data_IF_053698103334
#
_entry.id   IF_053698103334
#
_cell.length_a   1.000
_cell.length_b   1.000
_cell.length_c   1.000
_cell.angle_alpha   90.00
_cell.angle_beta   90.00
_cell.angle_gamma   90.00
#
_symmetry.space_group_name_H-M   'P 1'
#
loop_
_entity.id
_entity.type
_entity.pdbx_description
1 polymer ?
#
# COMPACT_ATOMS: atom_id res chain seq x y z
N UNK A 1 17.36 20.49 -23.39
CA UNK A 1 17.03 19.04 -22.01
C UNK A 1 15.75 18.90 -21.91
N UNK A 2 15.19 19.62 -22.54
CA UNK A 2 13.29 19.78 -22.28
C UNK A 2 13.00 18.42 -22.99
N UNK A 3 13.49 18.15 -24.29
CA UNK A 3 12.78 17.04 -25.24
C UNK A 3 12.75 15.63 -24.10
N UNK A 4 14.22 15.36 -23.54
CA UNK A 4 14.37 13.94 -22.73
C UNK A 4 13.28 13.85 -21.56
N UNK A 5 12.80 14.88 -21.22
CA UNK A 5 12.00 15.18 -19.70
C UNK A 5 10.95 13.90 -20.26
N UNK A 6 10.06 14.57 -21.49
CA UNK A 6 8.62 14.54 -21.75
C UNK A 6 8.49 13.26 -22.46
N UNK A 7 9.28 12.99 -23.00
CA UNK A 7 9.66 11.08 -23.31
C UNK A 7 9.83 10.12 -22.46
N UNK A 8 10.80 11.17 -21.56
CA UNK A 8 10.75 10.01 -20.44
C UNK A 8 9.36 9.69 -19.35
N UNK A 9 8.34 10.65 -19.69
CA UNK A 9 7.20 11.18 -19.01
C UNK A 9 6.27 9.91 -19.39
N UNK A 10 6.51 10.35 -20.99
CA UNK A 10 5.39 9.67 -21.96
C UNK A 10 5.80 7.89 -21.38
N UNK A 11 6.98 8.01 -21.77
CA UNK A 11 7.19 6.07 -21.48
C UNK A 11 6.80 5.51 -20.34
N UNK A 12 7.38 6.47 -19.05
CA UNK A 12 6.51 6.04 -17.37
C UNK A 12 5.31 5.90 -17.49
N UNK A 13 4.34 6.90 -18.07
CA UNK A 13 3.03 6.72 -17.70
C UNK A 13 2.41 5.40 -18.55
N UNK A 14 3.15 5.16 -19.65
CA UNK A 14 2.24 4.04 -20.42
C UNK A 14 3.05 2.93 -20.13
N UNK A 15 4.32 2.30 -19.55
CA UNK A 15 4.65 1.63 -18.69
C UNK A 15 3.55 0.95 -17.52
N UNK A 16 3.05 2.18 -17.20
CA UNK A 16 2.31 2.04 -15.60
C UNK A 16 0.93 1.99 -16.31
N UNK A 17 0.43 2.06 -17.61
CA UNK A 17 -1.04 2.30 -18.48
C UNK A 17 -0.70 0.77 -18.67
N UNK A 18 -0.07 0.03 -18.69
CA UNK A 18 0.31 -1.44 -19.59
C UNK A 18 0.24 -2.23 -18.55
N UNK A 19 0.83 -1.99 -17.19
CA UNK A 19 0.71 -2.84 -16.46
C UNK A 19 -0.54 -3.12 -15.46
N UNK A 20 -1.19 -1.50 -15.37
CA UNK A 20 -2.50 -1.77 -14.41
C UNK A 20 -3.31 -2.43 -15.49
N UNK A 21 -3.65 -1.92 -16.80
CA UNK A 21 -4.60 -2.71 -17.71
C UNK A 21 -4.52 -4.66 -17.65
N UNK A 22 -3.26 -5.14 -17.47
CA UNK A 22 -3.15 -6.50 -17.50
C UNK A 22 -4.13 -7.14 -16.06
N UNK A 23 -4.66 -6.29 -15.34
CA UNK A 23 -6.23 -6.42 -14.60
C UNK A 23 -7.56 -6.27 -15.12
N UNK A 24 -8.69 -7.12 -15.04
CA UNK A 24 -9.78 -6.47 -15.49
C UNK A 24 -10.48 -5.39 -14.61
N UNK A 25 -9.77 -5.35 -13.17
CA UNK A 25 -10.50 -4.49 -12.19
C UNK A 25 -9.97 -3.39 -11.99
N UNK A 26 -9.47 -2.80 -12.62
CA UNK A 26 -8.33 -1.85 -12.63
C UNK A 26 -8.40 -1.23 -13.93
N UNK A 27 -8.86 0.33 -13.67
CA UNK A 27 -8.47 1.15 -15.15
C UNK A 27 -7.75 1.93 -14.85
N UNK A 28 -6.60 2.49 -15.31
CA UNK A 28 -5.80 4.03 -15.22
C UNK A 28 -6.18 4.52 -16.25
N UNK A 29 -6.61 5.80 -15.58
CA UNK A 29 -6.57 7.16 -16.58
C UNK A 29 -5.90 7.80 -15.97
N UNK A 30 -4.67 8.09 -16.47
CA UNK A 30 -2.99 8.84 -16.48
C UNK A 30 -3.25 9.83 -17.25
N UNK A 31 -3.08 11.23 -17.28
CA UNK A 31 -2.29 12.10 -18.21
C UNK A 31 -0.86 12.35 -18.27
N UNK A 32 -0.30 12.15 -19.86
CA UNK A 32 0.95 12.55 -19.68
C UNK A 32 1.26 14.04 -19.79
N UNK A 33 0.36 14.96 -19.78
CA UNK A 33 0.14 16.15 -19.51
C UNK A 33 -0.27 16.78 -18.58
N UNK A 34 -0.95 16.24 -18.10
CA UNK A 34 -1.73 16.65 -16.80
C UNK A 34 -1.30 18.49 -15.99
N UNK A 35 -1.81 19.50 -15.80
CA UNK A 35 -1.72 20.09 -15.10
C UNK A 35 -2.27 20.81 -13.45
N UNK A 36 -3.40 19.61 -13.44
CA UNK A 36 -2.81 19.15 -11.80
C UNK A 36 -1.83 19.50 -11.19
N UNK A 37 -2.09 20.27 -9.50
CA UNK A 37 -1.26 20.71 -9.02
C UNK A 37 -0.01 19.51 -8.33
N UNK A 38 -0.40 18.13 -7.82
CA UNK A 38 0.46 17.39 -7.79
C UNK A 38 -0.15 16.03 -8.02
N UNK A 39 -0.72 15.48 -8.92
CA UNK A 39 -1.42 14.04 -9.48
C UNK A 39 -1.15 14.02 -10.81
N UNK A 40 -0.93 12.75 -11.27
CA UNK A 40 -1.28 12.60 -12.60
C UNK A 40 -2.02 11.90 -13.39
N UNK A 41 -2.79 11.67 -12.56
CA UNK A 41 -4.44 10.92 -12.76
C UNK A 41 -5.01 10.07 -11.48
N UNK A 42 -5.80 9.20 -12.17
CA UNK A 42 -6.60 8.24 -11.11
C UNK A 42 -6.55 6.36 -11.63
N UNK A 43 -6.80 5.53 -10.52
CA UNK A 43 -7.38 4.29 -10.94
C UNK A 43 -8.56 4.07 -10.89
N UNK A 44 -9.17 3.57 -11.98
CA UNK A 44 -10.50 3.48 -10.84
C UNK A 44 -10.68 1.70 -11.06
N UNK A 45 -11.43 1.28 -9.42
CA UNK A 45 -11.50 -0.01 -9.07
C UNK A 45 -12.83 -0.44 -9.40
N UNK A 46 -13.01 -1.33 -9.93
CA UNK A 46 -13.79 -2.24 -9.38
C UNK A 46 -14.21 -3.88 -8.70
N UNK A 47 -15.85 -3.67 -9.07
CA UNK A 47 -16.03 -5.16 -7.81
C UNK A 47 -16.02 -6.36 -8.84
N UNK A 48 -16.01 -5.80 -9.76
CA UNK A 48 -15.59 -7.24 -11.00
C UNK A 48 -15.03 -7.11 -11.89
N UNK A 49 -15.28 -8.22 -13.05
CA UNK A 49 -14.23 -7.94 -14.27
C UNK A 49 -15.35 -7.27 -15.48
N UNK A 50 -16.55 -6.91 -15.04
CA UNK A 50 -17.31 -6.40 -16.31
C UNK A 50 -16.84 -4.80 -16.50
N UNK A 51 -16.57 -4.35 -15.96
CA UNK A 51 -16.27 -2.90 -16.19
C UNK A 51 -17.62 -2.04 -16.32
N UNK A 52 -18.77 -2.39 -15.62
CA UNK A 52 -19.77 -1.90 -15.71
C UNK A 52 -19.82 -1.02 -14.80
N UNK A 53 -20.80 0.41 -14.93
CA UNK A 53 -20.73 1.47 -14.15
C UNK A 53 -21.34 1.71 -12.65
N UNK A 54 -22.32 0.55 -12.62
CA UNK A 54 -22.90 -0.15 -11.45
C UNK A 54 -22.24 -0.99 -10.51
N UNK A 55 -21.35 -1.26 -10.88
CA UNK A 55 -19.87 -1.58 -10.05
C UNK A 55 -18.69 -1.63 -9.88
N UNK A 56 -18.71 0.25 -9.98
CA UNK A 56 -17.62 1.36 -9.86
C UNK A 56 -17.45 1.23 -8.40
N UNK A 57 -16.49 0.50 -7.60
CA UNK A 57 -15.78 0.93 -6.25
C UNK A 57 -15.41 2.71 -6.15
N UNK A 58 -14.75 3.35 -7.04
CA UNK A 58 -14.03 4.18 -6.55
C UNK A 58 -12.88 4.80 -7.15
N UNK A 59 -12.16 5.20 -6.99
CA UNK A 59 -10.64 5.35 -7.65
C UNK A 59 -9.60 5.43 -6.57
N UNK A 60 -8.44 5.27 -6.81
CA UNK A 60 -7.01 5.85 -6.11
C UNK A 60 -6.67 6.92 -6.98
N UNK A 61 -6.70 8.36 -6.73
CA UNK A 61 -5.46 8.97 -6.95
C UNK A 61 -3.83 8.68 -7.08
N UNK A 62 -3.03 8.80 -8.12
CA UNK A 62 -1.87 8.23 -8.89
C UNK A 62 -1.06 9.53 -8.90
N UNK A 63 0.44 9.25 -8.70
CA UNK A 63 1.21 10.32 -8.96
C UNK A 63 2.61 9.13 -9.29
N UNK A 64 3.10 9.47 -10.39
CA UNK A 64 4.06 8.73 -11.35
C UNK A 64 5.16 9.69 -11.60
N UNK A 65 6.48 9.34 -11.34
CA UNK A 65 7.78 9.44 -11.36
C UNK A 65 8.62 8.62 -12.55
N UNK A 66 9.23 9.13 -13.48
CA UNK A 66 10.66 8.66 -14.54
C UNK A 66 11.63 9.16 -13.31
N UNK A 67 12.81 7.81 -13.33
CA UNK A 67 13.56 8.19 -12.72
C UNK A 67 15.16 7.10 -13.60
N UNK A 68 15.59 8.13 -14.27
CA UNK A 68 17.27 7.38 -14.98
C UNK A 68 18.41 6.77 -14.12
N UNK A 69 18.08 5.93 -14.40
CA UNK A 69 19.41 4.50 -13.69
C UNK A 69 20.67 4.09 -14.83
N UNK A 70 21.41 3.63 -13.71
CA UNK A 70 22.74 3.30 -14.35
C UNK A 70 21.94 1.43 -14.42
N UNK A 71 21.83 1.51 -13.33
CA UNK A 71 21.74 0.19 -12.79
C UNK A 71 20.67 -0.27 -11.88
N UNK A 72 19.89 -1.40 -11.75
CA UNK A 72 18.42 -1.18 -10.90
C UNK A 72 18.39 -2.06 -9.69
N UNK A 73 17.83 -1.30 -8.77
CA UNK A 73 17.92 -1.76 -7.58
C UNK A 73 17.56 -3.51 -7.57
N UNK A 74 18.46 -3.95 -6.45
CA UNK A 74 18.03 -5.01 -5.76
C UNK A 74 17.17 -5.55 -5.07
N UNK A 75 15.81 -4.92 -4.98
CA UNK A 75 15.04 -4.72 -3.94
C UNK A 75 14.10 -3.67 -3.94
N UNK A 76 13.59 -3.10 -2.54
CA UNK A 76 13.00 -1.86 -2.60
C UNK A 76 13.93 -0.75 -2.82
N UNK A 77 13.75 0.35 -3.57
CA UNK A 77 14.00 1.80 -4.02
C UNK A 77 13.98 2.97 -3.43
N UNK A 78 14.49 3.72 -2.76
CA UNK A 78 14.41 4.99 -2.22
C UNK A 78 14.55 6.07 -3.21
N UNK A 79 13.39 7.01 -2.99
CA UNK A 79 13.01 8.19 -3.32
C UNK A 79 12.88 9.31 -3.29
N UNK A 80 13.30 10.39 -3.73
CA UNK A 80 13.44 11.99 -2.60
C UNK A 80 11.64 12.65 -3.56
N UNK A 81 11.01 12.81 -2.75
CA UNK A 81 9.54 13.44 -2.88
C UNK A 81 9.42 14.70 -2.74
N UNK A 82 8.73 15.63 -3.39
CA UNK A 82 8.36 16.85 -3.20
C UNK A 82 7.88 16.70 -1.75
N UNK A 83 7.99 18.13 -0.57
CA UNK A 83 7.08 17.96 1.00
C UNK A 83 6.02 18.77 0.66
N UNK A 84 5.90 19.69 -0.64
CA UNK A 84 4.44 19.82 -1.14
C UNK A 84 3.99 19.02 -1.85
N UNK A 85 4.25 18.00 -2.44
CA UNK A 85 3.74 17.06 -3.13
C UNK A 85 2.83 16.23 -2.38
N UNK A 86 3.70 15.89 -0.66
CA UNK A 86 3.27 14.96 -0.10
C UNK A 86 2.06 15.68 1.16
N UNK A 87 2.16 17.08 1.20
CA UNK A 87 1.58 17.95 2.06
C UNK A 87 -0.04 18.00 0.74
N UNK A 88 0.07 17.99 -0.34
CA UNK A 88 -1.57 18.22 -1.19
C UNK A 88 -2.28 16.86 -0.87
N UNK A 89 -0.89 15.50 -1.01
CA UNK A 89 -1.68 14.11 -0.91
C UNK A 89 -1.92 14.01 0.63
N UNK A 90 -1.79 14.55 1.35
CA UNK A 90 -2.02 14.73 2.63
C UNK A 90 -3.29 15.48 3.27
N UNK A 91 -3.39 16.39 2.64
CA UNK A 91 -4.96 16.85 2.45
C UNK A 91 -6.05 16.94 1.53
N UNK A 92 -5.85 15.60 0.82
CA UNK A 92 -6.80 14.93 0.13
C UNK A 92 -6.73 12.98 0.95
N UNK A 93 -7.01 12.07 -0.12
CA UNK A 93 -7.37 11.39 1.33
C UNK A 93 -6.10 9.73 1.40
N UNK A 94 -4.68 10.57 0.74
CA UNK A 94 -3.75 9.74 0.55
C UNK A 94 -3.06 9.75 -1.38
N UNK A 95 -2.13 8.92 -1.49
CA UNK A 95 -1.46 8.94 -2.72
C UNK A 95 -1.12 7.39 -3.03
N UNK A 96 -1.63 6.86 -4.18
CA UNK A 96 -0.65 5.85 -5.19
C UNK A 96 0.92 6.32 -5.92
N UNK A 97 1.79 6.13 -5.33
CA UNK A 97 3.17 6.80 -5.62
C UNK A 97 3.83 5.73 -6.37
N UNK A 98 4.05 5.91 -8.16
CA UNK A 98 4.90 5.39 -8.88
C UNK A 98 6.02 5.70 -8.68
N UNK A 99 7.39 4.93 -9.03
CA UNK A 99 8.36 5.49 -9.56
C UNK A 99 9.01 4.41 -11.29
N UNK A 100 8.98 4.70 -12.21
CA UNK A 100 9.03 3.71 -13.24
C UNK A 100 10.85 4.38 -13.53
N UNK A 101 11.96 3.15 -13.09
CA UNK A 101 13.41 3.60 -13.08
C UNK A 101 13.05 3.07 -14.54
N UNK A 102 14.09 3.88 -15.21
CA UNK A 102 14.88 3.99 -16.49
C UNK A 102 16.17 3.64 -16.96
N UNK A 103 16.11 2.69 -17.36
CA UNK A 103 17.73 2.72 -18.31
C UNK A 103 17.92 2.10 -19.64
N UNK A 104 18.68 3.76 -20.18
CA UNK A 104 18.82 3.89 -21.87
C UNK A 104 19.52 2.57 -22.41
N UNK A 105 18.93 2.08 -23.41
CA UNK A 105 20.03 1.02 -24.24
C UNK A 105 20.60 1.86 -25.68
N UNK A 106 22.11 1.44 -25.62
CA UNK A 106 22.46 2.21 -26.43
C UNK A 106 22.27 2.14 -28.10
N UNK A 107 21.52 0.76 -28.16
CA UNK A 107 20.50 0.97 -29.46
C UNK A 107 18.95 1.35 -29.55
N UNK A 108 18.67 2.57 -28.77
CA UNK A 108 17.82 2.89 -28.64
C UNK A 108 16.74 2.54 -27.63
N UNK A 109 15.86 2.83 -27.27
CA UNK A 109 14.45 2.69 -26.15
C UNK A 109 15.19 2.21 -24.82
N UNK A 110 14.21 1.90 -23.73
CA UNK A 110 14.48 1.57 -22.38
C UNK A 110 14.35 0.60 -21.63
N UNK A 111 14.87 0.18 -20.85
CA UNK A 111 14.88 -1.33 -19.83
C UNK A 111 13.85 -0.31 -18.87
N UNK A 112 12.96 -0.83 -18.38
CA UNK A 112 11.57 -0.53 -17.49
C UNK A 112 11.72 -1.21 -16.27
N UNK A 113 11.68 -0.62 -14.61
CA UNK A 113 11.20 -1.45 -13.83
C UNK A 113 10.17 -0.66 -13.05
N UNK A 114 9.30 -1.07 -12.65
CA UNK A 114 7.91 -0.34 -11.68
C UNK A 114 8.57 -0.71 -9.91
N UNK A 115 8.13 0.55 -9.64
CA UNK A 115 8.56 0.91 -8.49
C UNK A 115 6.99 1.58 -7.83
N UNK A 116 6.42 1.00 -6.69
CA UNK A 116 5.59 1.73 -6.01
C UNK A 116 5.26 1.93 -3.97
N UNK A 117 4.66 2.80 -3.94
CA UNK A 117 4.07 2.71 -2.47
C UNK A 117 2.80 3.39 -2.03
N UNK A 118 2.44 3.25 -1.52
CA UNK A 118 0.63 3.02 -0.94
C UNK A 118 0.91 4.27 0.39
N UNK A 119 0.70 5.27 0.21
CA UNK A 119 0.74 5.96 1.07
C UNK A 119 -0.71 6.85 1.44
N UNK A 120 -1.40 6.27 2.55
CA UNK A 120 -2.01 6.90 3.03
C UNK A 120 -2.41 7.58 4.29
N UNK A 121 -3.22 8.46 5.03
CA UNK A 121 -3.34 9.46 5.75
C UNK A 121 -1.85 9.55 6.67
N UNK A 122 -1.68 8.28 7.27
CA UNK A 122 -1.08 7.87 8.88
C UNK A 122 0.04 8.20 8.03
N UNK A 123 0.62 7.53 6.96
CA UNK A 123 2.01 7.06 6.71
C UNK A 123 2.36 8.86 5.74
N UNK A 124 1.46 9.76 5.46
CA UNK A 124 2.21 11.23 4.71
C UNK A 124 1.95 11.58 5.97
N UNK A 125 1.41 11.90 7.45
CA UNK A 125 1.54 12.26 8.28
C UNK A 125 3.10 11.95 9.09
N UNK A 126 3.72 10.86 9.02
CA UNK A 126 4.97 10.21 9.62
C UNK A 126 5.68 11.16 8.89
N UNK A 127 5.65 11.22 7.33
CA UNK A 127 6.80 11.63 6.36
C UNK A 127 6.74 13.37 6.33
N UNK A 128 5.60 13.71 6.67
CA UNK A 128 5.29 15.31 6.76
C UNK A 128 6.23 15.81 8.01
N UNK A 129 6.04 15.28 9.25
CA UNK A 129 6.91 15.08 10.51
C UNK A 129 8.44 14.74 10.18
N UNK A 130 8.76 13.84 9.58
CA UNK A 130 10.21 13.57 9.77
C UNK A 130 10.98 14.54 8.46
N UNK A 131 10.23 14.79 7.50
CA UNK A 131 10.54 15.97 6.67
C UNK A 131 10.63 17.64 6.47
N UNK A 132 10.17 18.03 8.39
CA UNK A 132 9.56 19.37 8.73
C UNK A 132 11.17 20.16 8.16
N UNK A 133 10.61 21.51 7.78
CA UNK A 133 12.10 22.17 7.56
C UNK A 133 12.69 21.73 6.13
N UNK A 134 12.34 20.61 5.56
CA UNK A 134 12.86 20.41 4.15
C UNK A 134 12.52 20.35 3.00
N UNK A 135 12.84 20.46 2.23
CA UNK A 135 12.00 20.49 0.50
C UNK A 135 11.70 19.06 -0.11
N UNK A 136 12.59 18.46 0.29
CA UNK A 136 12.11 16.87 0.01
C UNK A 136 12.24 15.95 1.21
N UNK A 137 11.51 15.06 1.21
CA UNK A 137 12.03 13.38 2.24
C UNK A 137 11.86 12.52 1.61
N UNK A 138 13.17 11.29 2.39
CA UNK A 138 13.03 9.90 1.50
C UNK A 138 11.87 9.27 1.70
N UNK A 139 11.12 8.99 0.75
CA UNK A 139 10.42 7.89 0.78
C UNK A 139 10.40 6.42 0.06
N UNK A 140 10.40 5.47 0.64
CA UNK A 140 10.44 3.92 0.19
C UNK A 140 9.17 3.00 -0.31
N UNK A 141 10.45 2.95 -1.32
CA UNK A 141 9.18 2.05 -2.42
C UNK A 141 9.40 0.73 -3.01
N UNK A 142 8.24 -0.56 -3.02
CA UNK A 142 8.49 -1.73 -3.39
C UNK A 142 8.75 -2.13 -4.79
N UNK A 143 9.16 -3.08 -5.54
CA UNK A 143 9.13 -3.36 -6.80
C UNK A 143 7.39 -3.81 -6.97
N UNK A 144 7.23 -3.19 -7.72
CA UNK A 144 5.76 -4.01 -8.40
C UNK A 144 6.08 -5.48 -8.53
N UNK A 145 5.04 -6.31 -7.65
CA UNK A 145 4.71 -7.59 -8.58
C UNK A 145 4.87 -7.90 -9.53
N UNK A 146 5.13 -9.07 -10.10
CA UNK A 146 5.35 -9.80 -11.05
C UNK A 146 3.43 -10.26 -11.52
N UNK A 147 2.90 -10.45 -10.40
CA UNK A 147 1.76 -11.20 -10.59
C UNK A 147 0.62 -9.97 -10.28
N UNK A 148 0.05 -9.27 -11.85
CA UNK A 148 -0.76 -8.48 -11.29
C UNK A 148 -1.94 -8.56 -10.45
N UNK A 149 -2.57 -10.14 -9.72
CA UNK A 149 -3.43 -9.88 -8.83
C UNK A 149 -3.03 -9.85 -7.64
N UNK A 150 -1.20 -9.72 -7.51
CA UNK A 150 -0.86 -9.40 -5.73
C UNK A 150 -1.07 -7.59 -6.14
N UNK A 151 -0.31 -6.88 -7.31
CA UNK A 151 -0.99 -6.11 -7.22
C UNK A 151 -2.57 -5.71 -6.56
N UNK A 152 -3.26 -6.05 -7.65
CA UNK A 152 -5.22 -6.17 -7.26
C UNK A 152 -5.59 -6.03 -5.88
N UNK A 153 -4.83 -7.01 -5.16
CA UNK A 153 -5.23 -7.50 -3.69
C UNK A 153 -4.61 -5.52 -2.54
N UNK A 154 -3.43 -5.43 -3.30
CA UNK A 154 -2.31 -4.28 -2.35
C UNK A 154 -3.03 -2.83 -2.55
N UNK A 155 -4.28 -2.87 -3.78
CA UNK A 155 -4.54 -1.30 -4.10
C UNK A 155 -6.16 -1.45 -3.47
N UNK A 156 -6.76 -2.29 -3.77
CA UNK A 156 -8.00 -2.20 -3.33
C UNK A 156 -7.82 -2.64 -1.63
N UNK A 157 -7.02 -3.19 -1.26
CA UNK A 157 -6.40 -2.95 0.28
C UNK A 157 -6.63 -1.30 0.77
N UNK A 158 -5.35 -1.28 0.41
CA UNK A 158 -5.10 0.53 -0.02
C UNK A 158 -6.65 1.31 -0.45
N UNK A 159 -7.02 1.15 -1.40
CA UNK A 159 -9.06 1.83 -1.62
C UNK A 159 -9.29 1.84 0.27
N UNK A 160 -9.69 0.89 0.70
CA UNK A 160 -10.55 1.00 1.91
C UNK A 160 -9.48 1.72 2.39
N UNK A 161 -8.31 1.93 2.93
CA UNK A 161 -7.13 2.56 4.02
C UNK A 161 -7.75 4.42 3.47
N UNK A 162 -7.90 4.09 2.07
CA UNK A 162 -7.83 5.94 1.77
C UNK A 162 -9.20 6.15 2.40
N UNK A 163 -10.87 5.49 2.61
CA UNK A 163 -11.88 5.53 3.26
C UNK A 163 -11.14 5.42 4.76
N UNK A 164 -11.08 4.71 5.39
CA UNK A 164 -10.95 4.64 6.98
C UNK A 164 -9.74 5.34 7.30
N UNK A 165 -8.84 5.91 7.11
CA UNK A 165 -7.83 7.12 7.69
C UNK A 165 -8.23 8.39 7.61
N UNK A 166 -9.33 8.70 7.43
CA UNK A 166 -9.54 10.26 6.84
C UNK A 166 -9.93 10.99 8.65
N UNK A 167 -10.38 10.16 9.62
CA UNK A 167 -10.11 10.92 11.18
C UNK A 167 -8.37 10.80 11.56
N UNK A 168 -7.89 10.73 11.16
CA UNK A 168 -6.37 10.31 11.76
C UNK A 168 -5.72 11.97 11.45
N UNK A 169 -6.37 12.85 11.36
CA UNK A 169 -5.84 14.09 10.81
C UNK A 169 -6.55 15.22 12.08
N UNK A 170 -7.80 14.33 12.59
CA UNK A 170 -8.14 15.29 13.61
C UNK A 170 -7.87 14.42 15.16
N UNK A 171 -7.16 13.36 14.63
CA UNK A 171 -6.56 12.74 15.94
C UNK A 171 -5.06 13.03 16.58
N UNK A 172 -5.39 13.58 17.83
CA UNK A 172 -4.17 14.16 18.73
C UNK A 172 -3.03 12.88 18.73
N UNK A 173 -3.54 11.79 19.09
CA UNK A 173 -2.85 10.24 19.66
C UNK A 173 -3.30 9.20 18.66
N UNK A 174 -2.60 8.33 18.18
CA UNK A 174 -3.29 7.15 17.58
C UNK A 174 -3.49 5.72 18.99
N UNK A 175 -4.45 4.84 18.63
CA UNK A 175 -4.59 3.85 19.25
C UNK A 175 -2.92 2.97 19.41
N UNK A 176 -2.44 2.03 20.25
CA UNK A 176 -1.60 1.21 20.64
C UNK A 176 -1.67 -0.04 20.47
N UNK A 177 -1.89 -1.10 19.60
CA UNK A 177 -1.79 -2.14 19.62
C UNK A 177 -1.78 -3.08 20.82
N UNK A 178 -0.60 -2.66 21.97
CA UNK A 178 -0.68 -2.69 23.80
C UNK A 178 -1.89 -2.62 24.08
N UNK A 179 -2.27 -1.50 24.09
CA UNK A 179 -4.02 -0.91 24.20
C UNK A 179 -5.30 -2.27 24.22
N UNK A 180 -4.29 -2.95 23.39
CA UNK A 180 -5.73 -4.30 23.33
C UNK A 180 -5.44 -5.41 24.18
N UNK A 181 -4.64 -5.43 24.93
CA UNK A 181 -3.94 -6.63 26.43
C UNK A 181 -4.77 -5.79 27.35
N UNK A 182 -5.15 -4.62 27.80
CA UNK A 182 -6.27 -4.23 28.33
C UNK A 182 -7.54 -4.58 28.37
N UNK A 183 -8.31 -5.66 29.41
CA UNK A 183 -9.25 -6.04 28.98
C UNK A 183 -10.08 -5.62 29.41
N UNK A 184 -10.15 -3.87 30.05
CA UNK A 184 -10.58 -3.12 30.91
C UNK A 184 -11.10 -2.07 29.83
N UNK A 185 -10.13 -1.86 28.56
CA UNK A 185 -10.53 -1.12 27.62
C UNK A 185 -11.51 -1.62 26.45
N UNK A 186 -12.09 -2.98 26.58
CA UNK A 186 -12.76 -3.59 25.98
C UNK A 186 -12.67 -3.56 23.96
N UNK A 187 -11.55 -2.94 23.89
CA UNK A 187 -11.50 -2.19 22.44
C UNK A 187 -11.26 -3.40 21.36
N UNK A 188 -12.35 -3.79 20.64
CA UNK A 188 -12.76 -3.87 19.53
C UNK A 188 -11.87 -3.46 18.21
N UNK A 189 -11.26 -4.53 17.10
CA UNK A 189 -10.46 -3.85 16.10
C UNK A 189 -11.10 -4.51 14.95
N UNK A 190 -10.85 -3.82 14.08
CA UNK A 190 -11.55 -4.39 12.25
C UNK A 190 -9.85 -3.95 11.51
N UNK A 191 -10.56 -5.11 10.17
CA UNK A 191 -9.52 -4.75 9.20
C UNK A 191 -10.03 -5.41 7.94
N UNK A 192 -10.07 -5.28 7.10
CA UNK A 192 -10.26 -5.58 5.56
C UNK A 192 -9.22 -6.82 4.94
N UNK A 193 -9.46 -7.58 4.24
CA UNK A 193 -9.01 -8.87 4.10
C UNK A 193 -9.83 -9.11 2.42
N UNK A 194 -9.21 -9.07 1.31
CA UNK A 194 -10.04 -9.40 0.15
C UNK A 194 -9.54 -11.28 0.13
N UNK A 195 -10.42 -12.21 0.11
CA UNK A 195 -10.02 -13.49 -0.12
C UNK A 195 -10.62 -13.46 -1.52
N UNK A 196 -10.62 -14.75 -2.37
CA UNK A 196 -10.75 -15.33 -3.28
C UNK A 196 -11.39 -16.71 -2.80
N UNK A 197 -12.48 -17.03 -3.33
CA UNK A 197 -13.49 -17.51 -3.07
C UNK A 197 -13.79 -18.98 -3.00
N UNK A 198 -12.29 -19.86 -3.64
CA UNK A 198 -11.61 -20.81 -3.33
C UNK A 198 -10.51 -21.07 -2.89
N UNK A 199 -9.91 -20.62 -2.26
CA UNK A 199 -8.88 -20.11 -1.25
C UNK A 199 -8.81 -20.52 0.31
N UNK A 200 -8.31 -20.77 0.74
CA UNK A 200 -8.57 -21.04 2.35
C UNK A 200 -8.59 -19.74 2.96
N UNK A 201 -9.19 -18.72 3.85
CA UNK A 201 -9.25 -17.44 3.87
C UNK A 201 -8.26 -17.36 4.96
N UNK A 202 -7.74 -18.24 5.89
CA UNK A 202 -6.64 -17.96 6.97
C UNK A 202 -4.95 -17.78 6.16
N UNK A 203 -5.46 -18.71 5.40
CA UNK A 203 -3.74 -18.34 4.62
C UNK A 203 -3.49 -17.05 3.99
N UNK A 204 -5.16 -16.56 3.44
CA UNK A 204 -4.96 -14.89 2.69
C UNK A 204 -4.82 -14.29 3.82
N UNK A 205 -5.56 -14.28 5.00
CA UNK A 205 -5.07 -13.31 5.99
C UNK A 205 -4.12 -13.03 6.48
N UNK A 206 -3.33 -14.12 6.92
CA UNK A 206 -1.90 -14.17 7.24
C UNK A 206 -0.86 -13.62 6.18
N UNK A 207 -1.45 -13.62 4.80
CA UNK A 207 -0.30 -13.53 3.84
C UNK A 207 0.40 -12.61 3.14
N UNK A 208 -0.09 -11.30 3.87
CA UNK A 208 0.34 -9.54 3.90
C UNK A 208 0.07 -8.67 5.06
N UNK A 209 0.85 -7.88 5.05
CA UNK A 209 0.76 -6.89 5.80
C UNK A 209 -0.34 -5.88 5.80
N UNK A 210 -1.28 -5.28 6.50
CA UNK A 210 -2.13 -4.59 6.53
C UNK A 210 -2.62 -3.58 7.82
N UNK A 211 -2.80 -2.55 7.80
CA UNK A 211 -3.30 -1.77 8.75
C UNK A 211 -4.67 -2.64 9.64
N UNK A 212 -4.57 -2.46 10.96
CA UNK A 212 -5.48 -2.37 11.96
C UNK A 212 -6.34 -1.66 12.39
N UNK A 213 -7.39 -1.56 12.74
CA UNK A 213 -8.04 -0.49 12.89
C UNK A 213 -8.39 -0.52 14.29
N UNK A 214 -8.71 0.13 15.50
CA UNK A 214 -9.77 0.67 16.22
C UNK A 214 -10.98 1.28 16.20
N UNK A 215 -11.60 1.12 16.99
CA UNK A 215 -13.14 1.86 16.73
C UNK A 215 -12.39 2.97 18.20
N UNK A 216 -12.71 3.92 18.15
CA UNK A 216 -12.47 5.32 19.21
C UNK A 216 -14.16 6.04 18.87
N UNK A 217 -14.25 7.01 20.16
CA UNK A 217 -15.33 7.39 20.44
C UNK A 217 -15.07 8.67 19.30
N UNK A 218 -14.23 9.15 18.57
CA UNK A 218 -13.67 9.86 17.49
C UNK A 218 -13.63 9.19 15.90
N UNK A 219 -14.13 8.23 15.94
CA UNK A 219 -14.13 7.28 14.58
C UNK A 219 -13.41 6.11 15.09
N UNK A 220 -13.07 5.75 13.35
CA UNK A 220 -12.06 4.39 12.95
C UNK A 220 -10.33 5.01 12.92
N UNK A 221 -9.47 4.80 13.47
CA UNK A 221 -8.28 4.92 13.80
C UNK A 221 -7.29 3.94 13.48
N UNK A 222 -5.74 3.97 12.62
CA UNK A 222 -5.60 2.52 12.39
C UNK A 222 -4.39 2.93 13.63
N UNK A 223 -4.20 1.64 14.18
CA UNK A 223 -2.54 1.56 15.41
C UNK A 223 -1.64 2.38 14.88
N UNK A 224 -0.57 2.71 15.96
CA UNK A 224 0.29 3.73 15.60
C UNK A 224 1.78 3.03 15.24
N UNK A 225 1.86 1.45 15.20
CA UNK A 225 2.61 0.78 15.06
C UNK A 225 2.67 -0.02 13.05
N UNK A 226 1.58 0.62 12.70
CA UNK A 226 1.12 0.94 11.76
C UNK A 226 0.93 -1.03 10.79
N UNK A 227 1.82 -0.79 9.22
CA UNK A 227 0.74 -2.19 8.72
C UNK A 227 1.88 -3.32 9.62
N UNK A 228 0.74 -4.16 10.00
CA UNK A 228 1.60 -5.78 10.57
C UNK A 228 0.74 -6.96 9.83
N UNK A 229 1.44 -8.18 9.43
CA UNK A 229 1.30 -9.96 9.74
C UNK A 229 0.58 -10.46 10.54
N UNK A 230 -0.86 -10.64 10.54
CA UNK A 230 -1.87 -11.27 11.19
C UNK A 230 -1.07 -12.81 11.51
N UNK A 231 -1.11 -13.89 12.46
CA UNK A 231 -0.97 -14.62 13.04
C UNK A 231 -2.04 -15.77 13.92
N UNK A 232 -2.78 -16.79 13.30
CA UNK A 232 -3.40 -17.31 14.21
C UNK A 232 -2.51 -18.31 14.82
N UNK A 233 -3.34 -18.18 16.57
CA UNK A 233 -2.19 -19.68 17.02
C UNK A 233 -3.80 -20.46 17.82
N UNK A 234 -3.81 -21.32 17.59
CA UNK A 234 -4.60 -22.43 18.68
C UNK A 234 -3.99 -22.79 19.52
N UNK A 235 -4.66 -22.88 20.66
CA UNK A 235 -4.03 -23.50 22.05
C UNK A 235 -4.55 -25.16 21.93
N UNK A 236 -3.37 -25.87 21.99
CA UNK A 236 -3.60 -27.64 22.38
C UNK A 236 -3.14 -28.22 22.91
N UNK A 237 -3.57 -28.59 23.92
CA UNK A 237 -3.49 -29.95 24.74
C UNK A 237 -2.96 -30.96 23.41
N UNK A 238 -1.45 -30.90 24.19
CA UNK A 238 -0.38 -31.72 23.84
C UNK A 238 0.61 -32.16 24.78
N UNK A 239 0.28 -33.36 24.82
CA UNK A 239 2.08 -33.53 25.82
C UNK A 239 3.27 -33.88 24.87
N UNK A 240 4.44 -32.81 25.31
CA UNK A 240 5.43 -33.18 24.27
C UNK A 240 6.29 -33.98 25.64
N UNK A 241 6.80 -35.17 25.07
CA UNK A 241 7.44 -36.26 25.64
C UNK A 241 8.47 -36.57 24.93
N UNK A 242 10.26 -37.06 25.92
CA UNK A 242 11.10 -37.77 25.31
C UNK A 242 11.07 -39.53 26.33
N UNK A 243 10.81 -39.93 26.12
CA UNK A 243 10.87 -41.53 26.35
C UNK A 243 9.33 -41.50 27.43
N UNK A 244 9.94 -41.62 28.80
CA UNK A 244 8.80 -41.77 30.18
C UNK A 244 8.06 -40.25 30.36
N UNK A 245 8.94 -39.40 30.37
CA UNK A 245 9.46 -38.16 30.78
C UNK A 245 8.52 -37.22 30.09
N UNK A 246 7.68 -36.29 30.58
CA UNK A 246 6.90 -35.05 29.98
C UNK A 246 7.31 -33.97 30.32
N UNK A 247 7.52 -33.11 29.14
CA UNK A 247 8.07 -31.95 29.03
C UNK A 247 7.34 -30.74 29.13
N UNK A 248 5.92 -30.94 28.34
CA UNK A 248 4.85 -30.22 28.11
C UNK A 248 3.53 -30.86 27.90
N UNK A 249 2.53 -30.01 28.90
CA UNK A 249 0.98 -30.51 28.32
C UNK A 249 0.26 -29.80 27.73
N UNK A 250 0.54 -28.65 27.37
CA UNK A 250 0.29 -27.84 26.16
C UNK A 250 0.96 -27.11 25.26
N UNK A 251 0.92 -26.98 24.14
CA UNK A 251 1.31 -26.71 22.95
C UNK A 251 0.68 -25.50 22.43
N UNK A 252 1.34 -24.89 21.84
CA UNK A 252 0.83 -23.58 20.95
C UNK A 252 1.10 -24.14 19.50
N UNK A 253 -0.01 -24.32 18.87
CA UNK A 253 -0.14 -24.55 17.11
C UNK A 253 0.12 -23.72 16.39
N UNK A 254 0.67 -23.15 15.74
CA UNK A 254 0.54 -21.85 14.46
C UNK A 254 -0.28 -22.43 13.33
N UNK A 255 -2.00 -22.11 12.73
CA UNK A 255 -1.92 -22.37 12.15
C UNK A 255 -1.92 -21.84 11.13
#
# INVERSE_FOLDING_TARGET
MAGNSKWIEGETVDFIKTEIRKSRRMFPYIDDNDRTPSWDGNIFLYSNSSGEKNNLLGKIPVQVKGHNIKSFPKGNMKYRAEMADLRNFYNDKGVLFFVVCLREHEAGGFEKKGYYTCLPIVKLKELLEKGKGQTKTTIELSPMPNKIKELEKSLFTFYDDLGKQVSVRYAKELPSIQDLTDEQLGRQFEFTVIVENNKNPWNQITSSYRYLYAKTANGILPFKEGPCKLSFMTEREATIRIGEQIYYKMALVSG
#
